data_IF_494140545901
#
_entry.id   IF_494140545901
#
_cell.length_a   1.000
_cell.length_b   1.000
_cell.length_c   1.000
_cell.angle_alpha   90.00
_cell.angle_beta   90.00
_cell.angle_gamma   90.00
#
_symmetry.space_group_name_H-M   'P 1'
#
loop_
_entity.id
_entity.type
_entity.pdbx_description
1 polymer ?
#
# COMPACT_ATOMS: atom_id res chain seq x y z
N UNK A 1 27.22 3.76 14.57
CA UNK A 1 26.02 2.78 14.76
C UNK A 1 25.21 2.56 14.34
N UNK A 2 25.81 1.03 14.04
CA UNK A 2 25.54 0.29 12.98
C UNK A 2 23.89 -0.55 13.62
N UNK A 3 22.36 -0.63 13.39
CA UNK A 3 21.42 -0.81 14.25
C UNK A 3 21.46 -2.90 13.58
N UNK A 4 21.76 -3.38 14.27
CA UNK A 4 22.07 -4.52 14.30
C UNK A 4 20.02 -4.83 13.70
N UNK A 5 19.86 -5.07 12.47
CA UNK A 5 18.64 -5.32 11.94
C UNK A 5 18.16 -7.23 11.58
N UNK A 6 18.89 -7.93 12.05
CA UNK A 6 19.14 -9.37 11.74
C UNK A 6 17.92 -9.62 12.93
N UNK A 7 17.05 -10.15 13.01
CA UNK A 7 15.59 -11.04 13.61
C UNK A 7 14.60 -10.05 14.12
N UNK A 8 14.33 -8.72 13.49
CA UNK A 8 13.07 -8.03 13.74
C UNK A 8 12.30 -8.90 13.16
N UNK A 9 11.02 -8.87 13.76
CA UNK A 9 10.20 -9.27 13.36
C UNK A 9 9.20 -8.09 12.52
N UNK A 10 8.73 -8.43 11.05
CA UNK A 10 7.86 -7.31 10.76
C UNK A 10 6.49 -6.55 10.99
N UNK A 11 6.46 -5.76 12.06
CA UNK A 11 5.22 -5.34 12.69
C UNK A 11 3.81 -5.46 11.81
N UNK A 12 2.88 -6.15 11.88
CA UNK A 12 1.54 -6.58 11.03
C UNK A 12 1.02 -5.34 10.75
N UNK A 13 1.21 -4.17 11.15
CA UNK A 13 0.54 -3.35 11.15
C UNK A 13 1.47 -2.17 11.09
N UNK A 14 1.16 -1.08 9.82
CA UNK A 14 2.52 -0.02 9.95
C UNK A 14 1.26 1.51 9.43
N UNK A 15 1.95 2.72 10.21
CA UNK A 15 1.29 3.86 9.29
C UNK A 15 2.25 4.49 8.55
N UNK A 16 1.42 5.01 7.33
CA UNK A 16 2.78 4.78 6.81
C UNK A 16 2.49 6.37 5.82
N UNK A 17 3.26 7.50 5.75
CA UNK A 17 2.77 8.91 4.80
C UNK A 17 3.75 8.92 3.00
N UNK A 18 2.81 9.10 2.73
CA UNK A 18 3.08 9.01 1.07
C UNK A 18 2.57 10.34 0.60
N UNK A 19 3.61 10.78 -0.35
CA UNK A 19 3.49 11.99 -1.49
C UNK A 19 3.49 11.36 -2.87
N UNK A 20 2.80 11.11 -3.87
CA UNK A 20 2.87 10.81 -5.37
C UNK A 20 2.73 12.18 -5.92
N UNK A 21 4.11 12.09 -6.91
CA UNK A 21 4.25 13.43 -7.89
C UNK A 21 4.42 12.66 -9.18
N UNK A 22 3.20 12.84 -10.13
CA UNK A 22 3.20 12.40 -11.50
C UNK A 22 4.39 12.65 -12.26
N UNK A 23 5.03 12.41 -13.06
CA UNK A 23 6.00 12.84 -14.08
C UNK A 23 6.13 12.62 -15.53
N UNK A 24 5.75 13.22 -16.12
CA UNK A 24 5.62 13.53 -17.65
C UNK A 24 4.35 13.38 -18.06
N UNK A 25 3.36 14.02 -17.22
CA UNK A 25 2.17 14.14 -17.75
C UNK A 25 1.96 15.51 -18.58
N UNK A 26 1.38 16.27 -19.38
CA UNK A 26 1.31 17.40 -20.22
C UNK A 26 0.42 18.45 -19.58
N UNK A 27 -0.22 17.98 -18.68
CA UNK A 27 -1.16 19.27 -17.26
C UNK A 27 -0.10 19.41 -16.21
N UNK A 28 -0.79 20.51 -15.90
CA UNK A 28 0.15 21.08 -15.02
C UNK A 28 -0.88 20.84 -13.91
N UNK A 29 -2.54 20.25 -13.58
CA UNK A 29 -2.81 19.79 -12.75
C UNK A 29 -2.59 18.34 -12.38
N UNK A 30 -2.69 17.96 -11.25
CA UNK A 30 -2.39 16.34 -10.85
C UNK A 30 -3.79 15.85 -10.00
N UNK A 31 -4.37 16.89 -9.80
CA UNK A 31 -5.75 16.97 -8.98
C UNK A 31 -6.73 15.57 -9.35
N UNK A 32 -6.83 15.04 -10.47
CA UNK A 32 -7.54 14.10 -11.10
C UNK A 32 -6.66 12.51 -10.68
N UNK A 33 -5.49 12.43 -10.99
CA UNK A 33 -4.35 11.30 -10.78
C UNK A 33 -4.72 10.98 -9.09
N UNK A 34 -4.49 12.28 -7.94
CA UNK A 34 -4.74 12.46 -7.19
C UNK A 34 -5.76 11.23 -6.35
N UNK A 35 -7.12 12.15 -7.08
CA UNK A 35 -8.78 11.71 -6.88
C UNK A 35 -8.98 10.11 -7.15
N UNK A 36 -7.56 9.72 -8.11
CA UNK A 36 -8.11 8.24 -8.35
C UNK A 36 -7.50 7.74 -7.13
N UNK A 37 -6.36 7.92 -6.75
CA UNK A 37 -5.44 7.36 -6.11
C UNK A 37 -6.37 7.29 -4.46
N UNK A 38 -7.24 8.43 -3.96
CA UNK A 38 -7.88 8.43 -3.09
C UNK A 38 -9.03 7.45 -3.40
N UNK A 39 -9.49 7.08 -4.56
CA UNK A 39 -10.92 6.57 -4.24
C UNK A 39 -10.52 4.71 -4.32
N UNK A 40 -9.04 4.53 -4.78
CA UNK A 40 -8.24 3.05 -4.56
C UNK A 40 -8.17 2.99 -3.15
N UNK A 41 -7.61 3.72 -2.60
CA UNK A 41 -7.68 3.85 -1.24
C UNK A 41 -8.90 3.75 -0.49
N UNK A 42 -10.10 4.14 -0.42
CA UNK A 42 -11.55 3.49 -0.29
C UNK A 42 -11.86 2.62 -0.42
N UNK A 43 -11.99 2.34 -1.78
CA UNK A 43 -11.80 0.60 -1.86
C UNK A 43 -11.17 -0.38 -1.25
N UNK A 44 -9.68 -0.03 -0.99
CA UNK A 44 -9.50 -1.00 -0.12
C UNK A 44 -9.58 -1.34 1.16
N UNK A 45 -10.53 -0.58 1.92
CA UNK A 45 -10.80 0.26 3.05
C UNK A 45 -10.09 0.05 4.41
N UNK A 46 -8.64 0.98 3.62
CA UNK A 46 -7.41 1.38 4.41
C UNK A 46 -8.22 2.61 4.81
N UNK A 47 -8.04 3.00 6.73
CA UNK A 47 -7.72 4.30 7.15
C UNK A 47 -6.49 5.20 6.34
N UNK A 48 -7.31 6.70 6.04
CA UNK A 48 -6.43 7.27 5.44
C UNK A 48 -6.96 8.78 5.67
N UNK A 49 -6.14 9.34 5.79
CA UNK A 49 -6.31 11.03 5.90
C UNK A 49 -5.21 11.46 4.56
N UNK A 50 -6.01 12.45 4.09
CA UNK A 50 -5.24 13.25 2.96
C UNK A 50 -4.92 14.95 3.71
N UNK A 51 -3.94 14.97 3.58
CA UNK A 51 -2.92 16.44 3.81
C UNK A 51 -2.78 17.43 2.76
N UNK A 52 -2.48 18.68 3.01
CA UNK A 52 -1.87 19.72 2.20
C UNK A 52 -0.50 18.40 1.16
N UNK A 53 0.20 18.40 1.90
CA UNK A 53 1.55 17.63 1.26
C UNK A 53 1.28 15.93 1.06
N UNK A 54 0.29 15.32 1.52
CA UNK A 54 0.47 13.43 0.89
C UNK A 54 -0.87 13.11 1.44
N UNK A 55 -0.63 11.72 1.52
CA UNK A 55 -1.98 10.98 2.15
C UNK A 55 -1.10 9.86 3.32
N UNK A 56 -1.49 10.48 4.52
CA UNK A 56 -1.35 9.31 5.61
C UNK A 56 -2.39 7.93 5.35
N UNK A 57 -1.90 7.10 5.25
CA UNK A 57 -2.54 5.56 5.52
C UNK A 57 -1.97 4.57 6.32
N UNK A 58 -3.18 4.17 6.82
CA UNK A 58 -2.63 2.79 7.86
C UNK A 58 -2.49 1.70 6.80
N UNK A 59 -1.62 1.02 6.78
CA UNK A 59 -1.40 0.01 6.17
C UNK A 59 -0.82 -1.34 7.16
N UNK A 60 -2.31 -2.27 6.39
CA UNK A 60 -1.47 -3.49 7.38
C UNK A 60 -0.06 -4.38 5.93
N UNK A 61 0.86 -4.47 6.86
CA UNK A 61 1.61 -5.04 5.95
C UNK A 61 1.90 -6.38 6.38
N UNK A 62 1.86 -7.60 5.58
CA UNK A 62 2.40 -8.52 5.74
C UNK A 62 3.31 -8.91 4.82
N UNK A 63 4.82 -9.22 5.43
CA UNK A 63 5.74 -9.73 4.58
C UNK A 63 6.35 -11.24 5.00
N UNK A 64 6.10 -12.13 3.99
CA UNK A 64 5.97 -13.14 3.93
C UNK A 64 8.07 -13.54 3.48
N UNK A 65 8.97 -13.89 4.00
CA UNK A 65 10.02 -14.53 3.90
C UNK A 65 10.52 -15.15 2.86
N UNK A 66 9.54 -16.74 2.72
CA UNK A 66 9.49 -17.63 2.51
C UNK A 66 8.81 -17.49 1.03
N UNK A 67 7.88 -16.90 0.59
CA UNK A 67 7.41 -16.36 -0.77
C UNK A 67 6.96 -15.20 -1.11
N UNK A 68 7.93 -14.83 -2.39
CA UNK A 68 7.03 -13.46 -3.30
C UNK A 68 5.79 -13.29 -2.91
N UNK A 69 5.26 -11.75 -2.34
CA UNK A 69 3.96 -11.70 -1.78
C UNK A 69 3.74 -11.10 -3.48
N UNK A 70 2.54 -11.45 -4.11
CA UNK A 70 1.71 -11.13 -4.69
C UNK A 70 0.48 -11.30 -4.48
N UNK A 71 -0.21 -10.03 -4.84
CA UNK A 71 -1.63 -10.21 -4.00
C UNK A 71 -2.58 -11.12 -5.24
N UNK A 72 -2.23 -11.37 -6.44
CA UNK A 72 -3.48 -12.43 -6.93
C UNK A 72 -2.25 -13.14 -6.86
N UNK A 73 -1.54 -14.06 -6.13
CA UNK A 73 -1.37 -15.52 -5.68
C UNK A 73 -2.17 -15.61 -4.87
N UNK A 74 -2.38 -14.75 -3.73
CA UNK A 74 -3.43 -15.27 -2.41
C UNK A 74 -4.93 -14.95 -2.85
N UNK A 75 -5.56 -13.88 -3.77
CA UNK A 75 -6.51 -13.91 -4.07
C UNK A 75 -6.59 -15.91 -5.03
N UNK A 76 -5.65 -15.69 -5.79
CA UNK A 76 -6.46 -17.29 -6.63
C UNK A 76 -6.19 -18.72 -5.40
N UNK A 77 -5.20 -18.51 -4.51
CA UNK A 77 -5.19 -19.13 -3.41
C UNK A 77 -6.61 -19.19 -2.96
N UNK A 78 -7.58 -18.36 -2.43
CA UNK A 78 -8.57 -18.27 -1.58
C UNK A 78 -9.64 -18.67 -3.01
N UNK A 79 -10.00 -18.06 -3.94
CA UNK A 79 -10.66 -18.72 -4.93
C UNK A 79 -10.93 -20.27 -5.62
N UNK A 80 -9.46 -20.70 -5.28
CA UNK A 80 -9.18 -22.24 -5.58
C UNK A 80 -10.06 -23.11 -4.28
N UNK A 81 -9.76 -22.36 -3.18
CA UNK A 81 -10.06 -23.09 -2.03
C UNK A 81 -11.68 -22.70 -1.93
N UNK A 82 -12.25 -21.63 -2.38
CA UNK A 82 -14.03 -21.66 -2.23
C UNK A 82 -14.58 -22.08 -3.54
N UNK A 83 -13.84 -22.57 -4.53
CA UNK A 83 -14.51 -23.50 -5.40
C UNK A 83 -14.09 -25.12 -5.26
N UNK A 84 -13.63 -25.52 -4.26
CA UNK A 84 -13.60 -27.04 -3.81
C UNK A 84 -14.79 -27.33 -3.09
#
# INVERSE_FOLDING_TARGET
MESNIEGLETPSHCIADFSLVPIGSRDVSFAREIADVQLLLQKCHLKHKMTPTGTTTDLRITTRTDKTPLMENEILSVEKILTA
#
